data_IF_636344170512
#
_entry.id   IF_636344170512
#
_cell.length_a   1.000
_cell.length_b   1.000
_cell.length_c   1.000
_cell.angle_alpha   90.00
_cell.angle_beta   90.00
_cell.angle_gamma   90.00
#
_symmetry.space_group_name_H-M   'P 1'
#
loop_
_entity.id
_entity.type
_entity.pdbx_description
1 polymer ?
#
# COMPACT_ATOMS: atom_id res chain seq x y z
N UNK A 1 -52.65 47.80 -37.51
CA UNK A 1 -52.21 48.50 -38.79
C UNK A 1 -51.09 46.74 -39.13
N UNK A 2 -51.70 45.84 -39.68
CA UNK A 2 -50.81 44.52 -40.80
C UNK A 2 -50.54 43.47 -40.62
N UNK A 3 -51.10 42.42 -39.64
CA UNK A 3 -51.86 41.66 -40.44
C UNK A 3 -50.81 40.65 -41.69
N UNK A 4 -49.71 39.37 -41.06
CA UNK A 4 -50.49 38.27 -41.43
C UNK A 4 -49.89 37.07 -40.83
N UNK A 5 -50.54 36.06 -39.75
CA UNK A 5 -51.06 34.45 -39.77
C UNK A 5 -50.38 33.59 -41.12
N UNK A 6 -50.41 32.53 -40.77
CA UNK A 6 -50.99 30.74 -41.31
C UNK A 6 -49.88 30.70 -42.18
N UNK A 7 -49.66 29.22 -41.07
CA UNK A 7 -50.17 27.95 -41.27
C UNK A 7 -49.76 27.25 -42.07
N UNK A 8 -49.66 25.44 -41.88
CA UNK A 8 -49.87 24.51 -42.78
C UNK A 8 -48.75 23.96 -43.61
N UNK A 9 -48.49 22.87 -43.58
CA UNK A 9 -48.55 21.22 -43.13
C UNK A 9 -48.55 20.90 -44.62
N UNK A 10 -47.67 19.68 -45.19
CA UNK A 10 -47.79 18.85 -45.05
C UNK A 10 -46.33 17.53 -46.05
N UNK A 11 -46.50 16.50 -45.11
CA UNK A 11 -45.22 15.39 -45.58
C UNK A 11 -45.73 15.06 -46.65
N UNK A 12 -44.68 14.37 -47.76
CA UNK A 12 -44.96 13.74 -48.71
C UNK A 12 -43.39 12.90 -49.25
N UNK A 13 -43.25 11.86 -48.81
CA UNK A 13 -42.38 10.62 -49.61
C UNK A 13 -42.51 10.36 -50.70
N UNK A 14 -41.30 10.09 -51.12
CA UNK A 14 -41.13 9.61 -52.83
C UNK A 14 -39.66 8.87 -53.13
N UNK A 15 -39.83 7.35 -52.86
CA UNK A 15 -38.43 6.61 -53.31
C UNK A 15 -38.08 7.09 -54.79
N UNK A 16 -37.16 7.01 -55.35
CA UNK A 16 -37.01 6.48 -56.59
C UNK A 16 -35.09 6.22 -56.86
N UNK A 17 -34.98 5.00 -56.84
CA UNK A 17 -33.70 4.33 -57.28
C UNK A 17 -33.83 4.45 -59.37
N UNK A 18 -32.70 4.61 -59.78
CA UNK A 18 -31.97 4.73 -61.00
C UNK A 18 -30.32 4.06 -61.24
N UNK A 19 -30.75 2.93 -61.33
CA UNK A 19 -28.90 2.27 -61.74
C UNK A 19 -29.03 2.85 -63.32
N UNK A 20 -28.13 3.53 -63.74
CA UNK A 20 -27.13 2.38 -64.60
C UNK A 20 -25.67 3.51 -64.81
N UNK A 21 -24.49 2.73 -64.80
CA UNK A 21 -23.42 2.70 -65.91
C UNK A 21 -22.32 3.71 -65.20
N UNK A 22 -21.21 2.93 -64.86
CA UNK A 22 -19.88 2.81 -65.05
C UNK A 22 -18.57 4.54 -65.23
N UNK A 23 -18.27 5.03 -64.41
CA UNK A 23 -16.68 5.24 -64.56
C UNK A 23 -16.02 4.61 -63.50
N UNK A 24 -15.03 3.57 -63.93
CA UNK A 24 -13.89 3.57 -62.87
C UNK A 24 -12.89 4.36 -62.50
N UNK A 25 -12.95 4.52 -61.54
CA UNK A 25 -11.77 5.30 -60.57
C UNK A 25 -10.79 4.47 -60.41
N UNK A 26 -10.04 4.25 -60.44
CA UNK A 26 -9.05 3.63 -60.05
C UNK A 26 -8.19 4.36 -58.33
N UNK A 27 -8.45 3.81 -57.08
CA UNK A 27 -7.59 4.36 -56.43
C UNK A 27 -6.92 3.10 -55.69
N UNK A 28 -5.81 3.54 -56.03
CA UNK A 28 -4.84 2.99 -55.57
C UNK A 28 -4.63 2.83 -54.06
N UNK A 29 -5.00 1.82 -53.10
CA UNK A 29 -4.46 1.79 -51.62
C UNK A 29 -3.41 1.73 -51.37
N UNK A 30 -2.48 3.28 -50.74
CA UNK A 30 -1.12 2.83 -50.67
C UNK A 30 -0.83 1.90 -49.30
N UNK A 31 0.16 0.81 -50.05
CA UNK A 31 0.43 -0.07 -49.14
C UNK A 31 1.36 0.42 -48.21
N UNK A 32 1.03 -0.02 -46.54
CA UNK A 32 1.50 0.39 -45.85
C UNK A 32 2.86 -0.66 -45.77
N UNK A 33 3.92 0.16 -46.36
CA UNK A 33 5.84 -0.90 -45.62
C UNK A 33 5.38 -0.64 -44.61
N UNK A 34 5.76 -2.08 -44.06
CA UNK A 34 6.17 -2.67 -42.63
C UNK A 34 7.14 -2.01 -42.90
N UNK A 35 7.73 -1.37 -41.76
CA UNK A 35 8.95 -1.14 -41.44
C UNK A 35 9.57 -1.86 -40.25
N UNK A 36 10.50 -3.31 -40.77
CA UNK A 36 10.91 -4.17 -39.29
C UNK A 36 11.66 -3.21 -38.61
N UNK A 37 11.46 -2.64 -37.67
CA UNK A 37 12.60 -2.08 -36.46
C UNK A 37 12.50 -3.26 -36.02
N UNK A 38 13.67 -3.98 -35.98
CA UNK A 38 14.61 -4.73 -34.88
C UNK A 38 14.46 -4.42 -33.59
N UNK A 39 13.77 -4.86 -32.51
CA UNK A 39 13.71 -4.50 -31.10
C UNK A 39 15.40 -4.82 -30.43
N UNK A 40 15.86 -3.95 -30.55
CA UNK A 40 16.90 -4.18 -29.53
C UNK A 40 17.37 -4.82 -28.34
N UNK A 41 16.83 -5.96 -28.30
CA UNK A 41 16.93 -6.54 -26.31
C UNK A 41 17.89 -5.66 -25.68
N UNK A 42 17.48 -4.86 -25.23
CA UNK A 42 18.43 -4.17 -24.05
C UNK A 42 18.29 -5.74 -23.28
N UNK A 43 19.71 -6.37 -22.99
CA UNK A 43 19.79 -7.12 -21.83
C UNK A 43 19.83 -6.47 -21.08
N UNK A 44 19.33 -6.80 -19.87
CA UNK A 44 19.15 -6.40 -18.48
C UNK A 44 20.60 -6.89 -17.69
N UNK A 45 21.29 -6.18 -17.05
CA UNK A 45 22.92 -6.36 -17.00
C UNK A 45 22.90 -7.72 -16.25
N UNK A 46 23.07 -9.25 -16.04
CA UNK A 46 22.92 -10.12 -15.67
C UNK A 46 23.94 -9.46 -14.18
N UNK A 47 23.01 -9.11 -12.85
CA UNK A 47 23.52 -9.28 -11.45
C UNK A 47 24.44 -10.12 -11.33
N UNK A 48 26.27 -9.51 -11.49
CA UNK A 48 27.08 -10.30 -11.15
C UNK A 48 26.64 -11.28 -9.49
N UNK A 49 26.09 -12.02 -9.48
CA UNK A 49 26.33 -12.57 -8.07
C UNK A 49 27.50 -12.42 -7.50
N UNK A 50 27.55 -11.28 -6.46
CA UNK A 50 28.50 -11.03 -5.65
C UNK A 50 28.53 -12.41 -5.01
N UNK A 51 30.31 -12.41 -5.04
CA UNK A 51 30.46 -14.26 -3.89
C UNK A 51 30.77 -13.73 -2.70
N UNK A 52 29.54 -12.84 -1.85
CA UNK A 52 29.68 -12.07 -0.88
C UNK A 52 28.16 -12.53 0.31
N UNK A 53 27.33 -13.17 -0.37
CA UNK A 53 26.12 -13.81 0.02
C UNK A 53 26.51 -14.45 1.55
N UNK A 54 27.57 -14.99 1.90
CA UNK A 54 27.82 -15.58 2.61
C UNK A 54 28.08 -14.76 4.62
N UNK A 55 27.71 -13.17 4.16
CA UNK A 55 27.78 -12.26 5.22
C UNK A 55 26.70 -11.58 5.47
N UNK A 56 25.16 -11.92 4.60
CA UNK A 56 24.16 -11.75 4.94
C UNK A 56 23.54 -11.98 5.43
N UNK A 57 22.62 -11.48 6.59
CA UNK A 57 21.94 -11.65 7.36
C UNK A 57 20.49 -11.48 7.31
N UNK A 58 19.55 -12.33 7.65
CA UNK A 58 17.76 -12.39 7.22
C UNK A 58 17.27 -11.55 8.19
N UNK A 59 16.49 -10.59 7.42
CA UNK A 59 15.71 -9.33 8.30
C UNK A 59 14.96 -10.25 9.29
N UNK A 60 14.54 -9.52 10.09
CA UNK A 60 13.53 -10.04 10.80
C UNK A 60 11.91 -9.31 10.34
N UNK A 61 12.30 -8.72 9.34
CA UNK A 61 10.62 -7.58 8.95
C UNK A 61 9.81 -8.06 7.58
N UNK A 62 10.82 -8.95 7.27
CA UNK A 62 10.25 -9.29 5.48
C UNK A 62 11.06 -10.37 4.86
N UNK A 63 11.80 -11.44 6.46
CA UNK A 63 12.73 -12.57 5.46
C UNK A 63 13.66 -12.37 4.52
N UNK A 64 14.14 -11.42 3.97
CA UNK A 64 15.06 -11.06 3.22
C UNK A 64 16.25 -10.97 3.75
N UNK A 65 17.45 -11.08 2.34
CA UNK A 65 19.07 -11.22 2.69
C UNK A 65 19.41 -9.64 2.84
N UNK A 66 20.09 -9.43 4.02
CA UNK A 66 20.34 -7.88 3.94
C UNK A 66 22.02 -7.97 4.64
N UNK A 67 23.14 -6.98 3.89
CA UNK A 67 24.05 -6.58 4.80
C UNK A 67 24.27 -6.60 6.41
N UNK A 68 24.95 -6.36 7.61
CA UNK A 68 24.33 -6.21 8.66
C UNK A 68 24.16 -4.43 9.24
N UNK A 69 24.73 -3.80 8.77
CA UNK A 69 25.01 -2.25 8.51
C UNK A 69 23.87 -1.98 7.97
N UNK A 70 22.59 -2.89 7.24
CA UNK A 70 21.45 -1.86 7.01
C UNK A 70 20.51 -2.85 8.09
N UNK A 71 20.59 -3.28 8.73
CA UNK A 71 20.06 -3.75 10.03
C UNK A 71 20.38 -3.10 11.41
N UNK A 72 20.99 -1.90 11.30
CA UNK A 72 21.84 -1.60 12.48
C UNK A 72 21.02 -0.45 13.33
N UNK A 73 20.22 0.30 11.84
CA UNK A 73 19.42 1.27 12.42
C UNK A 73 18.16 0.96 12.71
N UNK A 74 17.59 1.70 13.47
CA UNK A 74 15.90 1.85 14.22
C UNK A 74 15.10 2.28 12.65
N UNK A 75 14.40 1.48 12.99
CA UNK A 75 13.59 1.46 11.80
C UNK A 75 12.04 2.64 12.04
N UNK A 76 11.92 2.78 10.84
CA UNK A 76 11.32 4.16 10.66
C UNK A 76 9.96 4.19 10.47
N UNK A 77 8.97 4.63 11.32
CA UNK A 77 7.23 3.76 10.91
C UNK A 77 6.52 5.35 10.49
N UNK A 78 6.03 5.59 9.05
CA UNK A 78 5.64 6.45 9.01
C UNK A 78 4.26 6.68 7.98
N UNK A 79 3.31 7.31 8.98
CA UNK A 79 2.30 7.39 8.86
C UNK A 79 1.86 8.28 7.13
N UNK A 80 1.25 8.02 6.30
CA UNK A 80 1.06 8.08 4.90
C UNK A 80 -0.48 8.12 4.73
N UNK A 81 -0.26 9.45 4.11
CA UNK A 81 -1.70 9.73 3.56
C UNK A 81 -2.56 8.65 2.65
N UNK A 82 -3.77 8.31 2.81
CA UNK A 82 -4.57 7.60 1.34
C UNK A 82 -5.90 8.86 0.95
N UNK A 83 -5.84 9.69 0.93
CA UNK A 83 -6.73 10.30 1.00
C UNK A 83 -6.38 10.37 -0.93
N UNK A 84 -7.69 10.55 -1.58
CA UNK A 84 -7.47 10.33 -2.97
C UNK A 84 -6.76 11.61 -3.78
N UNK A 85 -6.62 12.78 -3.11
CA UNK A 85 -5.94 14.09 -3.30
C UNK A 85 -4.26 13.98 -3.19
N UNK A 86 -4.17 12.65 -2.44
CA UNK A 86 -2.37 12.31 -2.07
C UNK A 86 -2.04 11.14 -2.68
N UNK A 87 -2.73 10.55 -3.68
CA UNK A 87 -2.58 9.49 -4.78
C UNK A 87 -1.80 9.66 -5.36
N UNK A 88 -0.81 9.30 -6.35
CA UNK A 88 0.01 8.07 -5.16
C UNK A 88 1.08 8.39 -4.39
N UNK A 89 1.19 7.60 -3.61
CA UNK A 89 2.12 7.70 -2.74
C UNK A 89 3.97 7.48 -2.93
N UNK A 90 4.62 8.52 -2.60
CA UNK A 90 6.71 8.21 -2.96
C UNK A 90 6.84 7.15 -1.88
N UNK A 91 7.79 5.88 -2.08
CA UNK A 91 8.50 5.26 -1.30
C UNK A 91 7.62 3.96 0.09
N UNK A 92 6.44 3.90 -0.57
CA UNK A 92 5.47 2.64 0.01
C UNK A 92 5.88 1.47 -0.58
N UNK A 93 6.15 1.06 -2.16
CA UNK A 93 6.88 0.05 -2.85
C UNK A 93 8.18 -0.62 -1.51
N UNK A 94 9.05 0.61 -1.30
CA UNK A 94 10.17 0.01 -0.26
C UNK A 94 10.03 -0.51 1.41
N UNK A 95 8.64 -0.31 1.49
CA UNK A 95 8.37 -0.70 3.29
C UNK A 95 8.27 -2.02 3.29
N UNK A 96 9.37 -2.57 4.69
CA UNK A 96 8.90 -3.91 4.91
C UNK A 96 7.64 -4.46 4.77
N UNK A 97 7.15 -3.32 5.98
CA UNK A 97 5.51 -3.63 6.42
C UNK A 97 4.66 -2.51 5.85
N UNK A 98 3.72 -2.79 5.68
CA UNK A 98 2.83 -1.88 5.63
C UNK A 98 0.83 -2.00 6.11
N UNK A 99 0.80 -1.54 7.11
CA UNK A 99 -0.17 -1.90 7.02
C UNK A 99 -1.49 -0.59 6.89
N UNK A 100 -3.06 -0.98 6.39
CA UNK A 100 -4.27 -0.03 6.22
C UNK A 100 -5.00 -0.25 7.07
N UNK A 101 -5.64 0.92 7.99
CA UNK A 101 -6.61 1.21 8.77
C UNK A 101 -7.66 2.25 8.25
N UNK A 102 -8.63 1.94 8.60
CA UNK A 102 -10.01 2.95 8.59
C UNK A 102 -9.62 4.00 9.38
N UNK A 103 -10.08 5.54 8.90
CA UNK A 103 -9.60 6.93 9.92
C UNK A 103 -11.28 7.34 9.77
N UNK A 104 -10.58 8.69 9.75
CA UNK A 104 -12.21 9.43 9.70
C UNK A 104 -12.96 8.97 7.99
N UNK A 105 -14.07 8.69 8.04
CA UNK A 105 -14.84 8.03 6.79
C UNK A 105 -15.17 9.30 6.02
N UNK A 106 -14.81 8.58 4.68
CA UNK A 106 -14.73 7.39 4.25
C UNK A 106 -13.09 6.76 3.69
N UNK A 107 -12.60 7.29 4.62
CA UNK A 107 -10.70 7.52 4.13
C UNK A 107 -10.17 5.98 5.13
N UNK A 108 -9.01 5.60 4.54
CA UNK A 108 -8.42 4.43 5.09
C UNK A 108 -6.81 5.52 5.47
N UNK A 109 -5.37 5.20 6.14
CA UNK A 109 -4.77 5.57 6.26
C UNK A 109 -3.31 4.28 5.86
N UNK A 110 -2.47 4.86 5.69
CA UNK A 110 -1.13 3.48 5.93
C UNK A 110 -0.36 4.06 6.61
N UNK A 111 0.57 2.91 7.52
CA UNK A 111 1.71 3.14 8.14
C UNK A 111 3.01 2.49 7.40
N UNK A 112 3.61 2.72 7.26
CA UNK A 112 4.46 2.06 6.28
C UNK A 112 5.72 2.06 7.51
N UNK A 113 6.44 0.70 7.35
CA UNK A 113 7.44 0.55 8.33
C UNK A 113 8.59 0.50 7.43
N UNK A 114 10.14 0.91 7.57
CA UNK A 114 10.83 1.25 6.95
C UNK A 114 12.22 0.63 8.23
N UNK A 115 13.35 -0.14 7.51
CA UNK A 115 14.60 -0.65 8.33
C UNK A 115 15.13 -1.12 7.19
N UNK A 116 15.34 -1.76 6.54
CA UNK A 116 16.97 -1.74 5.10
C UNK A 116 16.84 -0.79 4.22
N UNK A 117 15.52 -0.81 3.45
CA UNK A 117 15.36 0.06 2.74
C UNK A 117 15.72 1.34 2.74
N UNK A 118 16.27 2.13 1.65
CA UNK A 118 16.10 3.60 1.71
C UNK A 118 15.67 4.11 0.71
N UNK A 119 14.34 4.79 0.39
CA UNK A 119 13.77 5.48 -0.16
C UNK A 119 13.86 6.93 -0.06
N UNK A 120 14.74 7.22 -1.74
CA UNK A 120 14.97 8.69 -1.50
C UNK A 120 14.05 9.84 -0.92
N UNK A 121 12.24 9.47 -1.15
CA UNK A 121 11.40 10.40 -0.93
C UNK A 121 10.37 9.00 0.00
N UNK A 122 9.30 10.01 0.64
CA UNK A 122 8.66 9.04 1.75
C UNK A 122 7.59 10.25 1.63
N UNK A 123 6.07 9.76 1.35
CA UNK A 123 4.84 10.78 1.19
C UNK A 123 4.25 10.41 0.84
N UNK A 124 2.87 10.91 1.05
CA UNK A 124 2.55 12.28 1.75
C UNK A 124 2.70 11.60 3.42
N UNK A 125 3.16 12.74 3.87
CA UNK A 125 2.97 12.09 5.59
C UNK A 125 1.60 12.73 6.02
N UNK A 126 1.40 11.80 6.68
CA UNK A 126 -0.24 12.47 7.61
C UNK A 126 -0.30 12.21 8.89
N UNK A 127 -1.45 12.39 9.53
CA UNK A 127 -1.85 12.78 11.13
C UNK A 127 -1.83 11.67 11.94
N UNK A 128 -1.38 11.54 12.95
CA UNK A 128 -0.93 10.33 14.00
C UNK A 128 -3.15 9.87 14.52
N UNK A 129 -2.57 8.43 15.30
CA UNK A 129 -4.03 8.00 15.59
C UNK A 129 -3.13 6.68 16.43
N UNK A 130 -4.23 6.97 17.57
CA UNK A 130 -3.68 5.76 18.58
C UNK A 130 -3.46 4.62 18.03
N UNK A 131 -4.26 3.73 17.00
CA UNK A 131 -3.89 2.31 16.89
C UNK A 131 -2.78 2.61 15.98
N UNK A 132 -2.40 3.14 15.23
CA UNK A 132 -1.34 3.44 13.98
C UNK A 132 -0.46 3.59 14.83
N UNK A 133 -0.19 4.29 16.21
CA UNK A 133 1.03 4.87 16.83
C UNK A 133 0.90 3.25 17.61
N UNK A 134 0.53 2.55 18.17
CA UNK A 134 0.51 1.11 18.71
C UNK A 134 1.29 0.41 17.26
N UNK A 135 1.15 0.31 15.99
CA UNK A 135 1.59 -0.63 15.34
C UNK A 135 3.02 0.12 15.25
N UNK A 136 3.00 1.06 14.72
CA UNK A 136 4.07 1.84 15.06
C UNK A 136 5.43 0.94 15.80
N UNK A 137 4.85 1.41 17.01
CA UNK A 137 5.69 0.71 18.50
C UNK A 137 6.18 -0.68 18.34
N UNK A 138 5.68 -1.78 17.62
CA UNK A 138 5.81 -3.28 17.08
C UNK A 138 7.09 -3.77 17.08
N UNK A 139 7.73 -2.36 16.23
CA UNK A 139 9.06 -2.74 15.70
C UNK A 139 10.09 -1.35 16.04
N UNK A 140 9.47 -1.25 17.19
CA UNK A 140 10.50 0.09 17.51
C UNK A 140 10.44 1.09 16.79
N UNK A 141 9.64 1.77 16.23
CA UNK A 141 10.09 2.41 15.09
C UNK A 141 9.85 3.53 15.57
N UNK A 142 10.47 4.09 14.96
CA UNK A 142 10.58 6.46 15.07
C UNK A 142 9.24 6.68 14.38
N UNK A 143 8.07 7.49 14.87
CA UNK A 143 7.33 7.24 14.94
C UNK A 143 6.77 8.77 13.99
N UNK A 144 6.57 8.46 12.73
CA UNK A 144 6.63 9.80 11.83
C UNK A 144 4.91 9.87 11.80
N UNK A 145 5.59 11.50 11.58
CA UNK A 145 3.63 11.73 11.49
C UNK A 145 3.65 13.81 11.40
N UNK A 146 2.42 14.03 10.66
CA UNK A 146 2.19 15.62 10.86
C UNK A 146 0.83 16.13 11.18
N UNK A 147 1.25 16.21 12.86
CA UNK A 147 0.07 16.58 13.61
C UNK A 147 -0.91 15.35 14.01
N UNK A 148 -1.82 14.91 14.65
CA UNK A 148 -2.53 14.06 15.46
C UNK A 148 -4.01 14.66 16.03
N UNK A 149 -4.76 13.12 16.35
CA UNK A 149 -5.91 13.56 17.41
C UNK A 149 -5.17 13.56 18.95
N UNK A 150 -5.93 14.23 19.68
CA UNK A 150 -5.41 15.24 21.03
C UNK A 150 -5.06 13.24 21.66
N UNK A 151 -5.65 12.08 21.32
CA UNK A 151 -5.69 11.05 22.23
C UNK A 151 -4.73 10.40 21.48
N UNK A 152 -4.15 10.99 20.41
CA UNK A 152 -2.73 10.10 19.44
C UNK A 152 -1.81 11.29 20.34
N UNK A 153 -2.17 12.48 20.62
CA UNK A 153 -0.77 13.32 21.52
C UNK A 153 -0.23 12.53 23.05
N UNK A 154 -1.97 12.27 23.78
CA UNK A 154 -1.56 11.60 24.70
C UNK A 154 -1.40 10.77 24.91
N UNK A 155 -0.85 9.89 24.36
CA UNK A 155 -0.95 8.88 24.11
C UNK A 155 0.81 8.49 23.73
N UNK A 156 1.38 9.09 22.98
CA UNK A 156 2.66 9.72 22.08
C UNK A 156 3.22 9.90 23.91
N UNK A 157 3.14 10.73 24.58
CA UNK A 157 3.19 11.39 25.87
C UNK A 157 3.43 9.95 26.85
N UNK A 158 2.21 9.56 27.06
CA UNK A 158 1.94 8.28 27.89
C UNK A 158 3.25 7.04 27.54
N UNK A 159 2.96 6.91 26.62
CA UNK A 159 3.74 5.57 25.97
C UNK A 159 5.52 6.19 26.10
N UNK A 160 6.16 7.86 26.14
CA UNK A 160 7.30 7.78 25.63
C UNK A 160 7.39 7.51 24.32
N UNK A 161 7.02 7.64 23.78
CA UNK A 161 7.23 7.23 22.05
C UNK A 161 8.31 7.81 21.44
N UNK A 162 9.01 7.15 20.90
CA UNK A 162 10.04 7.75 19.98
C UNK A 162 8.88 8.55 18.80
N UNK A 163 9.14 9.95 18.71
CA UNK A 163 8.03 10.60 17.37
C UNK A 163 9.00 11.79 16.83
N UNK A 164 8.34 11.65 15.30
CA UNK A 164 8.96 13.22 14.69
C UNK A 164 7.70 13.71 13.91
N UNK A 165 6.96 14.74 14.82
CA UNK A 165 5.80 15.62 14.10
C UNK A 165 6.16 16.75 13.27
N UNK A 166 6.25 16.48 12.06
CA UNK A 166 6.47 17.59 10.84
C UNK A 166 5.62 19.00 10.90
N UNK A 167 4.96 19.28 12.42
CA UNK A 167 4.68 20.67 12.56
C UNK A 167 5.24 21.17 13.04
N UNK A 168 6.17 21.08 13.91
CA UNK A 168 7.06 21.20 14.69
C UNK A 168 9.03 21.04 14.33
N UNK A 169 9.10 20.03 13.45
CA UNK A 169 10.51 19.36 12.81
C UNK A 169 10.54 19.96 11.51
N UNK A 170 11.90 19.93 11.47
CA UNK A 170 12.81 20.52 9.92
C UNK A 170 13.37 19.16 9.25
N UNK A 171 12.62 17.75 9.75
CA UNK A 171 12.63 17.04 8.62
C UNK A 171 11.78 16.49 7.57
N UNK A 172 10.76 17.56 7.42
CA UNK A 172 9.75 17.20 6.52
C UNK A 172 9.74 18.58 5.64
N UNK A 173 9.46 18.15 4.34
CA UNK A 173 8.87 19.46 3.89
C UNK A 173 7.71 19.27 2.49
N UNK A 174 7.74 20.96 2.16
CA UNK A 174 6.12 20.68 1.11
C UNK A 174 6.85 20.13 -0.54
N UNK A 175 6.43 19.06 -0.58
CA UNK A 175 6.95 18.78 -2.18
C UNK A 175 5.65 19.16 -3.45
N UNK A 176 6.16 20.03 -3.77
CA UNK A 176 4.61 20.36 -4.80
C UNK A 176 4.67 20.13 -6.21
N UNK A 177 6.53 19.70 -6.39
CA UNK A 177 6.41 19.19 -8.66
C UNK A 177 5.26 17.83 -8.73
N UNK A 178 4.66 17.27 -7.83
CA UNK A 178 3.74 16.68 -7.47
C UNK A 178 2.58 17.11 -8.34
N UNK A 179 1.91 17.97 -8.14
CA UNK A 179 0.74 18.83 -8.30
C UNK A 179 -0.03 18.38 -7.01
N UNK A 180 0.27 18.40 -6.08
CA UNK A 180 -0.85 17.85 -4.84
C UNK A 180 -0.59 19.45 -3.78
N UNK A 181 -1.48 19.74 -3.41
CA UNK A 181 -1.53 20.85 -2.53
C UNK A 181 -1.79 20.52 -0.92
N UNK A 182 -0.82 21.20 0.32
CA UNK A 182 -1.88 20.98 1.01
C UNK A 182 -3.17 20.87 1.32
N UNK A 183 -3.27 19.99 2.45
CA UNK A 183 -2.41 19.02 2.92
C UNK A 183 -1.95 17.92 2.96
N UNK A 184 -2.09 17.53 1.69
CA UNK A 184 -1.60 16.61 0.88
C UNK A 184 0.09 16.56 0.13
N UNK A 185 0.52 17.26 0.61
CA UNK A 185 2.03 17.39 0.27
C UNK A 185 2.98 17.31 1.01
N UNK A 186 3.16 16.73 2.19
CA UNK A 186 4.37 16.67 2.68
C UNK A 186 4.83 15.23 2.87
N UNK A 187 6.37 15.31 2.29
CA UNK A 187 7.05 14.36 2.50
C UNK A 187 8.61 14.55 3.27
N UNK A 188 9.06 13.51 3.49
CA UNK A 188 10.21 13.28 3.97
C UNK A 188 11.37 12.19 2.91
N UNK A 189 12.79 11.79 4.02
CA UNK A 189 13.18 10.80 3.66
C UNK A 189 13.72 9.96 5.10
N UNK A 190 14.28 9.00 5.25
CA UNK A 190 14.79 8.29 6.03
C UNK A 190 15.89 8.90 6.89
N UNK A 191 16.92 9.43 5.93
CA UNK A 191 18.44 9.94 6.79
C UNK A 191 17.64 11.24 7.87
N UNK A 192 16.38 11.93 6.78
CA UNK A 192 16.49 13.18 7.82
C UNK A 192 15.29 13.38 8.96
N UNK A 193 14.79 11.74 8.99
CA UNK A 193 14.06 11.37 10.34
C UNK A 193 15.38 10.87 11.32
N UNK A 194 15.95 10.22 10.54
CA UNK A 194 17.22 9.43 11.59
C UNK A 194 17.55 10.67 12.45
N UNK A 195 18.22 11.46 11.62
CA UNK A 195 18.85 12.86 12.01
C UNK A 195 18.46 14.05 13.25
N UNK A 196 16.87 13.99 12.81
CA UNK A 196 16.02 14.56 13.96
C UNK A 196 15.73 13.93 15.18
N UNK A 197 15.56 12.60 14.75
CA UNK A 197 15.30 11.82 16.05
C UNK A 197 16.49 12.01 17.07
N UNK A 198 17.72 11.69 16.11
CA UNK A 198 18.94 11.36 17.29
C UNK A 198 18.89 13.10 18.21
N UNK A 199 18.55 14.04 17.18
CA UNK A 199 18.78 15.63 18.15
C UNK A 199 17.95 15.67 19.09
N UNK A 200 17.02 14.40 18.99
CA UNK A 200 15.63 14.60 20.10
C UNK A 200 16.17 13.68 21.03
N UNK A 201 17.39 13.15 21.13
CA UNK A 201 18.03 11.97 22.17
C UNK A 201 17.30 10.55 22.19
N UNK A 202 16.79 10.62 21.17
CA UNK A 202 15.95 8.81 20.73
C UNK A 202 17.32 8.15 19.96
N UNK A 203 17.78 6.47 20.70
CA UNK A 203 18.14 5.77 20.38
C UNK A 203 17.92 5.97 19.23
N UNK A 204 19.44 5.49 18.38
CA UNK A 204 20.03 4.85 16.71
C UNK A 204 20.02 3.88 16.76
N UNK A 205 19.82 2.51 17.26
CA UNK A 205 19.23 1.18 17.19
C UNK A 205 17.82 0.61 17.65
N UNK A 206 17.61 -0.17 16.79
CA UNK A 206 16.52 -0.90 16.97
C UNK A 206 16.69 -2.08 18.18
N UNK A 207 15.28 -2.00 18.61
CA UNK A 207 15.47 -3.12 19.92
C UNK A 207 14.10 -3.64 19.59
N UNK A 208 13.96 -5.26 18.95
CA UNK A 208 12.51 -5.21 18.39
C UNK A 208 12.53 -6.82 17.83
N UNK A 209 11.34 -7.50 17.85
CA UNK A 209 11.70 -8.84 17.88
C UNK A 209 10.54 -9.03 16.47
N UNK A 210 11.19 -9.52 15.45
CA UNK A 210 10.27 -10.12 14.03
C UNK A 210 9.80 -10.81 14.30
N UNK A 211 9.27 -11.11 12.75
CA UNK A 211 8.28 -12.38 12.60
C UNK A 211 9.54 -13.21 12.07
N UNK A 212 8.57 -14.65 11.57
CA UNK A 212 9.32 -15.87 11.33
C UNK A 212 9.16 -15.83 9.62
N UNK A 213 10.29 -16.44 9.22
CA UNK A 213 9.92 -16.30 7.86
C UNK A 213 10.60 -17.89 6.93
N UNK A 214 10.11 -18.65 6.03
CA UNK A 214 10.58 -19.38 5.86
C UNK A 214 11.93 -19.20 4.97
N UNK A 215 12.73 -20.20 4.60
CA UNK A 215 14.20 -20.07 4.03
C UNK A 215 13.87 -19.43 2.63
N UNK A 216 12.73 -19.34 1.93
CA UNK A 216 12.29 -19.51 0.68
C UNK A 216 10.49 -19.52 0.10
N UNK A 217 10.38 -19.48 -0.86
CA UNK A 217 8.73 -18.91 -1.17
C UNK A 217 8.44 -20.37 -0.96
N UNK A 218 7.45 -21.03 -0.46
CA UNK A 218 6.08 -22.12 -0.43
C UNK A 218 4.98 -21.62 -0.50
N UNK A 219 4.24 -22.64 -1.14
CA UNK A 219 2.94 -22.42 -1.04
C UNK A 219 2.20 -23.03 -0.24
N UNK A 220 1.15 -22.42 0.40
CA UNK A 220 0.50 -23.06 1.89
C UNK A 220 0.02 -24.46 1.56
N UNK A 221 -0.86 -24.69 0.56
CA UNK A 221 -1.19 -26.44 0.51
C UNK A 221 -0.42 -27.29 0.37
N UNK A 222 1.12 -27.11 0.92
CA UNK A 222 2.47 -27.91 1.41
C UNK A 222 2.05 -28.57 2.84
N UNK A 223 1.27 -27.44 3.59
CA UNK A 223 1.00 -27.88 4.95
C UNK A 223 -0.22 -27.15 5.39
N UNK A 224 -1.40 -27.03 4.22
CA UNK A 224 -2.14 -26.70 5.31
C UNK A 224 -3.55 -26.89 3.96
N UNK A 225 -5.11 -26.95 5.18
CA UNK A 225 -6.16 -27.02 3.83
C UNK A 225 -6.26 -25.26 3.47
N UNK A 226 -6.25 -25.09 2.10
CA UNK A 226 -5.94 -23.94 1.42
C UNK A 226 -7.68 -24.02 0.73
N UNK A 227 -7.81 -22.18 0.31
CA UNK A 227 -8.59 -21.95 -0.71
C UNK A 227 -8.34 -21.27 -1.92
N UNK A 228 -8.07 -20.99 -2.85
CA UNK A 228 -7.86 -20.10 -3.69
C UNK A 228 -8.28 -18.51 -3.38
N UNK A 229 -6.60 -17.27 -3.41
CA UNK A 229 -6.93 -16.62 -3.48
C UNK A 229 -6.01 -15.68 -4.65
N UNK A 230 -6.38 -16.03 -5.84
CA UNK A 230 -6.12 -15.67 -6.93
C UNK A 230 -6.86 -13.88 -6.92
N UNK A 231 -7.65 -13.62 -6.47
CA UNK A 231 -8.20 -12.46 -6.42
C UNK A 231 -8.55 -11.86 -5.24
N UNK A 232 -8.32 -11.05 -4.73
CA UNK A 232 -8.73 -10.74 -3.13
C UNK A 232 -9.54 -9.02 -3.30
N UNK A 233 -10.46 -8.72 -2.76
CA UNK A 233 -11.12 -7.84 -2.34
C UNK A 233 -11.58 -7.50 -1.44
N UNK A 234 -11.02 -6.20 -0.67
CA UNK A 234 -11.38 -5.56 0.56
C UNK A 234 -12.28 -4.37 0.24
N UNK A 235 -13.60 -4.64 0.75
CA UNK A 235 -14.34 -3.49 0.86
C UNK A 235 -14.48 -2.82 2.30
N UNK A 236 -13.43 -1.50 2.88
CA UNK A 236 -13.91 -1.17 3.73
C UNK A 236 -14.94 -0.11 3.80
N UNK A 237 -15.38 0.41 2.60
CA UNK A 237 -16.99 0.91 2.60
C UNK A 237 -17.37 1.30 0.93
N UNK A 238 -18.38 1.81 0.21
CA UNK A 238 -18.84 2.05 -0.84
C UNK A 238 -17.65 2.91 -1.75
N UNK A 239 -16.71 3.69 -0.95
CA UNK A 239 -15.69 4.31 -1.44
C UNK A 239 -14.89 4.55 -1.34
N UNK A 240 -14.52 3.24 -0.41
CA UNK A 240 -13.16 2.75 -0.53
C UNK A 240 -12.69 0.79 -0.24
N UNK A 241 -12.17 0.32 -1.71
CA UNK A 241 -11.91 -1.05 -1.86
C UNK A 241 -10.29 -0.88 -1.85
N UNK A 242 -9.85 -2.25 -1.57
CA UNK A 242 -8.61 -2.41 -2.10
C UNK A 242 -8.44 -4.13 -2.53
N UNK A 243 -7.81 -4.01 -3.80
CA UNK A 243 -7.88 -5.58 -4.68
C UNK A 243 -6.43 -5.70 -4.71
N UNK A 244 -6.16 -6.61 -4.98
CA UNK A 244 -5.22 -8.05 -4.88
C UNK A 244 -5.12 -8.93 -5.92
N UNK A 245 -4.68 -8.75 -7.13
CA UNK A 245 -4.85 -9.47 -7.91
C UNK A 245 -3.09 -10.38 -8.19
N UNK A 246 -2.85 -11.79 -7.94
CA UNK A 246 -2.17 -12.39 -8.44
C UNK A 246 -1.40 -12.94 -9.59
N UNK A 247 0.14 -12.69 -10.14
CA UNK A 247 0.75 -12.56 -10.41
C UNK A 247 1.56 -14.10 -10.60
N UNK A 248 0.94 -15.01 -11.34
CA UNK A 248 1.78 -16.31 -11.08
C UNK A 248 3.21 -16.43 -11.70
N UNK A 249 3.37 -15.35 -12.82
CA UNK A 249 4.48 -15.40 -13.68
C UNK A 249 5.64 -14.99 -12.04
N UNK A 250 5.42 -13.74 -11.56
CA UNK A 250 5.87 -13.39 -10.43
C UNK A 250 6.05 -13.63 -9.57
N UNK A 251 5.33 -14.31 -8.65
CA UNK A 251 4.59 -14.73 -6.94
C UNK A 251 3.99 -13.79 -6.34
N UNK A 252 3.58 -12.71 -7.05
CA UNK A 252 3.30 -11.59 -6.12
C UNK A 252 1.53 -11.58 -6.19
N UNK A 253 1.61 -10.33 -5.81
CA UNK A 253 0.41 -9.55 -6.33
C UNK A 253 0.42 -8.37 -6.75
N UNK A 254 -0.12 -7.64 -7.58
CA UNK A 254 -0.80 -6.68 -8.12
C UNK A 254 -1.43 -5.72 -7.02
N UNK A 255 -1.11 -4.57 -6.62
CA UNK A 255 -2.54 -3.90 -5.73
C UNK A 255 -2.92 -2.92 -6.78
N UNK A 256 -4.33 -3.06 -6.14
CA UNK A 256 -5.03 -1.52 -6.72
C UNK A 256 -5.65 -1.15 -5.70
N UNK A 257 -6.09 0.25 -6.14
CA UNK A 257 -6.83 1.22 -4.75
C UNK A 257 -8.34 1.86 -5.98
N UNK A 258 -9.43 1.44 -4.87
CA UNK A 258 -10.19 2.01 -5.52
C UNK A 258 -10.62 2.01 -6.85
N UNK A 259 -10.53 0.82 -7.65
CA UNK A 259 -10.46 0.36 -8.96
C UNK A 259 -9.39 1.09 -9.75
N UNK A 260 -8.31 1.46 -9.24
CA UNK A 260 -7.18 1.58 -10.39
C UNK A 260 -6.15 1.06 -9.65
N UNK A 261 -4.61 0.95 -10.80
CA UNK A 261 -3.60 0.56 -10.27
C UNK A 261 -2.85 1.42 -9.30
N UNK A 262 -2.73 0.57 -7.85
CA UNK A 262 -1.88 1.42 -7.09
C UNK A 262 -0.42 1.54 -7.66
N UNK A 263 -0.30 2.59 -8.08
CA UNK A 263 1.00 2.96 -8.70
C UNK A 263 2.23 3.57 -7.26
N UNK A 264 3.34 3.36 -7.21
CA UNK A 264 4.45 3.79 -6.01
C UNK A 264 4.69 5.48 -7.49
N UNK A 265 4.27 6.27 -6.40
CA UNK A 265 4.83 7.76 -7.22
C UNK A 265 6.81 7.80 -7.31
N UNK A 266 7.31 7.42 -6.74
CA UNK A 266 8.79 7.26 -6.80
C UNK A 266 9.24 6.94 -8.16
N UNK A 267 9.38 5.31 -7.79
CA UNK A 267 9.33 4.31 -9.35
C UNK A 267 8.39 4.37 -10.54
N UNK A 268 7.34 4.78 -10.70
CA UNK A 268 6.49 4.46 -11.68
C UNK A 268 5.93 3.50 -11.75
N UNK A 269 5.82 2.13 -11.03
CA UNK A 269 5.64 1.16 -11.05
C UNK A 269 4.27 0.96 -10.64
N UNK A 270 3.85 -0.10 -10.63
CA UNK A 270 2.28 -0.81 -9.85
C UNK A 270 3.07 -1.79 -8.53
N UNK A 271 2.58 -1.54 -7.40
CA UNK A 271 3.11 -2.15 -6.27
C UNK A 271 2.35 -3.26 -6.22
N UNK A 272 3.78 -4.65 -6.43
CA UNK A 272 3.33 -5.81 -5.70
C UNK A 272 4.10 -6.15 -4.38
N UNK A 273 2.87 -7.05 -3.97
CA UNK A 273 2.55 -7.30 -2.49
C UNK A 273 3.03 -9.06 -2.35
N UNK A 274 4.02 -9.49 -1.59
CA UNK A 274 4.05 -10.90 -1.24
C UNK A 274 3.42 -11.74 -0.07
N UNK A 275 3.49 -11.36 0.99
CA UNK A 275 2.60 -11.68 1.76
C UNK A 275 1.54 -10.41 1.95
N UNK A 276 0.13 -11.00 2.23
CA UNK A 276 -1.22 -10.13 2.73
C UNK A 276 -1.65 -11.15 3.96
N UNK A 277 -1.62 -10.04 4.81
CA UNK A 277 -2.68 -10.64 6.68
C UNK A 277 -4.14 -9.47 6.68
N UNK A 278 -4.82 -10.22 6.89
CA UNK A 278 -6.08 -9.51 7.44
C UNK A 278 -6.50 -9.85 8.18
N UNK A 279 -6.62 -8.82 9.59
CA UNK A 279 -7.18 -9.19 10.82
C UNK A 279 -8.65 -8.50 10.96
N UNK A 280 -9.18 -9.12 12.14
CA UNK A 280 -10.51 -8.69 12.03
C UNK A 280 -10.30 -7.65 13.74
N UNK A 281 -10.74 -6.61 13.45
CA UNK A 281 -10.60 -6.14 15.14
C UNK A 281 -11.93 -5.30 15.26
N UNK A 282 -12.42 -5.00 16.59
CA UNK A 282 -13.93 -4.29 16.88
C UNK A 282 -13.62 -2.86 16.67
N UNK A 283 -14.48 -2.07 15.64
CA UNK A 283 -14.65 -0.39 15.44
C UNK A 283 -15.75 0.31 15.72
N UNK A 284 -15.55 1.10 16.62
CA UNK A 284 -16.40 1.96 17.16
C UNK A 284 -16.40 3.60 16.78
N UNK A 285 -17.18 4.39 16.63
CA UNK A 285 -17.14 5.92 16.59
C UNK A 285 -17.06 6.79 18.02
N UNK A 286 -16.06 7.86 17.48
CA UNK A 286 -15.91 7.97 19.24
C UNK A 286 -16.26 9.55 19.35
N UNK A 287 -16.82 10.20 18.90
CA UNK A 287 -17.30 11.69 18.30
C UNK A 287 -18.12 12.11 16.97
N UNK A 288 -18.36 13.06 17.13
CA UNK A 288 -18.57 14.04 15.94
C UNK A 288 -17.92 14.32 14.99
N UNK A 289 -16.87 14.53 15.10
CA UNK A 289 -16.05 14.45 14.29
C UNK A 289 -15.45 13.09 13.70
N UNK A 290 -16.21 11.83 14.14
CA UNK A 290 -16.00 10.78 13.35
C UNK A 290 -14.39 9.80 13.63
N UNK A 291 -13.55 10.63 14.78
CA UNK A 291 -12.56 9.52 15.36
C UNK A 291 -12.83 8.29 15.20
N UNK A 292 -12.27 7.10 15.42
CA UNK A 292 -12.33 5.73 15.44
C UNK A 292 -11.30 5.11 16.45
N UNK A 293 -12.13 3.99 17.35
CA UNK A 293 -11.32 3.40 18.26
C UNK A 293 -11.32 2.17 17.33
N UNK A 294 -10.39 1.37 16.97
CA UNK A 294 -10.07 0.04 16.39
C UNK A 294 -9.36 -0.79 18.09
N UNK A 295 -10.07 -1.73 18.44
CA UNK A 295 -9.65 -2.86 19.19
C UNK A 295 -8.33 -3.32 18.78
N UNK A 296 -7.23 -2.58 18.94
CA UNK A 296 -6.22 -3.02 18.16
C UNK A 296 -5.31 -4.25 19.09
N UNK A 297 -5.62 -4.25 20.68
CA UNK A 297 -4.86 -4.85 21.50
C UNK A 297 -6.18 -6.16 21.77
N UNK A 298 -5.64 -6.96 22.05
CA UNK A 298 -6.27 -8.41 22.47
C UNK A 298 -6.15 -9.39 21.51
N UNK A 299 -6.99 -10.19 20.99
CA UNK A 299 -6.88 -10.99 19.38
C UNK A 299 -7.89 -11.17 18.95
N UNK A 300 -7.66 -11.80 17.81
CA UNK A 300 -9.00 -12.05 17.06
C UNK A 300 -8.51 -13.03 15.77
N UNK A 301 -9.85 -12.92 15.08
CA UNK A 301 -9.32 -13.86 13.40
C UNK A 301 -8.91 -13.21 12.43
N UNK A 302 -8.41 -13.61 11.42
CA UNK A 302 -7.69 -13.19 10.52
C UNK A 302 -7.64 -14.36 9.24
N UNK A 303 -6.86 -13.99 7.97
CA UNK A 303 -6.45 -14.62 7.00
C UNK A 303 -5.22 -14.33 6.94
N UNK A 304 -4.40 -15.12 6.26
CA UNK A 304 -3.31 -15.25 5.67
C UNK A 304 -3.15 -15.51 4.43
N UNK A 305 -2.61 -14.60 3.40
CA UNK A 305 -2.79 -14.97 2.03
C UNK A 305 -1.22 -15.17 1.34
N UNK A 306 -0.93 -15.64 0.38
CA UNK A 306 0.27 -15.65 -0.29
C UNK A 306 -0.08 -16.83 -1.40
N UNK A 307 1.03 -16.93 -2.64
CA UNK A 307 1.20 -17.40 -3.59
C UNK A 307 -0.11 -18.07 -4.26
N UNK A 308 -1.09 -17.49 -4.32
CA UNK A 308 -2.34 -17.37 -4.73
C UNK A 308 -3.25 -18.37 -3.76
N UNK A 309 -3.22 -19.04 -2.56
CA UNK A 309 -3.29 -19.00 -1.92
C UNK A 309 -3.86 -18.64 -0.44
N UNK A 310 -4.92 -18.99 0.33
CA UNK A 310 -5.79 -18.49 1.70
C UNK A 310 -5.58 -19.46 2.18
N UNK A 311 -5.29 -19.13 4.22
CA UNK A 311 -5.92 -20.01 4.77
C UNK A 311 -6.10 -18.77 6.62
N UNK A 312 -6.89 -19.63 7.07
CA UNK A 312 -7.45 -18.59 8.04
C UNK A 312 -6.17 -18.22 9.25
N UNK A 313 -6.48 -17.59 9.82
CA UNK A 313 -5.21 -17.50 11.00
C UNK A 313 -6.12 -16.68 12.14
N UNK A 314 -5.41 -16.58 13.56
CA UNK A 314 -5.48 -15.82 14.99
C UNK A 314 -4.60 -14.95 15.31
N UNK A 315 -5.00 -13.75 15.69
CA UNK A 315 -3.96 -12.24 15.92
C UNK A 315 -3.97 -11.98 17.06
N UNK A 316 -2.47 -12.34 18.18
CA UNK A 316 -2.83 -12.07 19.37
C UNK A 316 -1.83 -10.64 19.50
N UNK A 317 -2.35 -9.79 20.40
CA UNK A 317 -1.00 -8.43 20.79
C UNK A 317 -1.72 -8.04 21.92
N UNK A 318 -0.64 -8.05 23.14
CA UNK A 318 -0.96 -8.05 24.21
C UNK A 318 -1.21 -6.80 25.07
N UNK A 319 -0.18 -5.66 24.46
CA UNK A 319 -0.19 -4.54 24.98
C UNK A 319 0.01 -3.35 23.67
N UNK A 320 0.27 -2.10 23.78
CA UNK A 320 0.59 -0.96 22.71
C UNK A 320 1.61 -1.33 22.01
N UNK A 321 2.29 -1.77 22.63
CA UNK A 321 4.38 -2.09 22.55
C UNK A 321 4.22 -3.51 22.21
N UNK A 322 3.69 -4.83 22.34
CA UNK A 322 3.75 -5.57 22.24
C UNK A 322 3.54 -5.65 20.60
N UNK A 323 4.62 -6.62 19.79
CA UNK A 323 4.44 -7.21 18.72
C UNK A 323 3.10 -7.65 18.71
N UNK A 324 2.61 -7.83 17.42
CA UNK A 324 0.97 -8.73 17.09
C UNK A 324 1.93 -10.23 16.27
N UNK A 325 1.37 -11.06 16.93
CA UNK A 325 1.81 -12.00 16.66
C UNK A 325 0.22 -13.19 16.09
N UNK A 326 1.17 -13.70 15.05
CA UNK A 326 -0.09 -14.36 14.29
C UNK A 326 -0.13 -15.80 14.21
N UNK A 327 -0.87 -16.73 14.64
CA UNK A 327 -0.99 -18.26 14.61
C UNK A 327 -2.01 -18.93 13.68
N UNK A 328 -1.08 -20.31 13.09
CA UNK A 328 -2.53 -21.11 12.52
C UNK A 328 -2.60 -22.09 13.44
N UNK A 329 -3.32 -23.20 13.12
CA UNK A 329 -3.59 -24.79 13.77
C UNK A 329 -1.81 -25.35 14.35
N UNK A 330 -0.96 -24.76 13.62
CA UNK A 330 0.49 -25.77 14.33
C UNK A 330 1.33 -24.41 14.80
N UNK A 331 1.04 -23.23 15.27
CA UNK A 331 2.13 -22.99 15.87
C UNK A 331 1.88 -21.14 15.20
N UNK A 332 2.64 -20.65 15.50
CA UNK A 332 2.91 -18.96 15.12
C UNK A 332 3.30 -19.04 13.99
N UNK A 333 2.90 -18.50 13.15
CA UNK A 333 2.76 -18.53 11.34
C UNK A 333 4.05 -17.97 10.87
N UNK A 334 4.78 -19.03 9.65
CA UNK A 334 5.92 -18.47 8.56
C UNK A 334 5.32 -17.52 7.96
N UNK A 335 5.76 -16.57 7.72
CA UNK A 335 5.63 -15.97 6.22
C UNK A 335 6.74 -16.19 5.29
N UNK A 336 6.35 -15.68 3.65
CA UNK A 336 7.16 -15.87 2.59
C UNK A 336 8.31 -15.02 2.99
N UNK A 337 9.57 -14.63 2.42
CA UNK A 337 10.63 -13.81 1.92
C UNK A 337 9.89 -12.86 1.31
N UNK A 338 9.51 -11.87 1.43
CA UNK A 338 8.99 -10.18 0.93
C UNK A 338 8.36 -9.47 1.75
N UNK A 339 8.16 -8.35 1.26
CA UNK A 339 7.49 -7.54 1.86
C UNK A 339 5.97 -7.92 2.37
N UNK A 340 5.20 -7.07 3.59
CA UNK A 340 4.20 -7.97 4.37
C UNK A 340 2.94 -6.63 4.08
N UNK A 341 1.86 -6.50 3.87
CA UNK A 341 0.71 -5.49 3.58
C UNK A 341 -0.17 -6.10 4.87
N UNK A 342 -0.32 -5.58 5.75
CA UNK A 342 -1.32 -6.50 6.94
C UNK A 342 -2.42 -4.87 6.67
N UNK A 343 -3.78 -5.67 6.60
CA UNK A 343 -4.99 -4.99 6.23
C UNK A 343 -6.19 -5.15 7.37
N UNK A 344 -6.51 -3.76 8.33
CA UNK A 344 -7.14 -3.78 9.22
C UNK A 344 -8.57 -3.27 9.08
N UNK A 345 -9.79 -4.61 9.34
CA UNK A 345 -10.85 -4.72 8.74
C UNK A 345 -11.99 -4.54 9.97
N UNK A 346 -13.34 -4.20 9.88
CA UNK A 346 -13.97 -4.19 11.38
C UNK A 346 -14.90 -5.77 11.19
N UNK A 347 -14.58 -6.45 9.96
CA UNK A 347 -15.46 -7.69 9.61
C UNK A 347 -14.47 -8.32 8.25
N UNK A 348 -14.29 -9.78 9.15
CA UNK A 348 -13.94 -10.86 7.52
C UNK A 348 -14.70 -10.66 6.62
N UNK A 349 -16.13 -10.57 6.83
CA UNK A 349 -17.57 -10.70 5.95
C UNK A 349 -16.95 -9.36 4.76
N UNK A 350 -16.22 -8.03 4.84
CA UNK A 350 -15.54 -7.33 3.99
C UNK A 350 -14.73 -7.75 3.43
N UNK A 351 -14.44 -8.96 2.73
CA UNK A 351 -13.19 -9.85 2.40
C UNK A 351 -13.70 -10.85 1.22
N UNK A 352 -13.77 -10.78 -0.02
CA UNK A 352 -13.82 -11.10 -1.23
C UNK A 352 -13.05 -12.12 -1.81
N UNK A 353 -12.67 -13.60 -1.52
CA UNK A 353 -11.09 -14.30 -2.26
C UNK A 353 -12.00 -15.50 -3.10
#
# INVERSE_FOLDING_TARGET
MRIKIIIFIITLIFTACSKKTDTVVDINEPVMEVINEEAEIEEEPEETIDDNSDNMVVSSLDGLRYYPEELEKRPVAVSIDNHPRARWQAGISFAEIVYEFEVEYPFTRYLCIFYAKEPERIGPVRSARPYILYYAMENDGIFVHVGGSEDAFSEITRLKAANVDGLYSGAMWRYNDTGKYAPHNMYTSLSTIRDEAAGYGYRTEGNFEGYLFNEKSTKLSESYEVNSAEKIKIVYNAYNTTEYVYDEMNTSYLRFKDGEEHIDELDKKQIRVKNIIIIEVSKSVLDNEGRLYLGTIGKGKGLYITEGEVIPVTWEKSAEKSRTRFYTDKGELMLNPGGTWIQVVNSLNSVEY
#
